data_IF_147028601365
#
_entry.id   IF_147028601365
#
_cell.length_a   1.000
_cell.length_b   1.000
_cell.length_c   1.000
_cell.angle_alpha   90.00
_cell.angle_beta   90.00
_cell.angle_gamma   90.00
#
_symmetry.space_group_name_H-M   'P 1'
#
loop_
_entity.id
_entity.type
_entity.pdbx_description
1 polymer ?
#
# COMPACT_ATOMS: atom_id res chain seq x y z
N UNK A 1 -15.75 3.48 2.52
CA UNK A 1 -15.61 2.21 2.89
C UNK A 1 -14.41 2.07 4.16
N UNK A 2 -15.07 0.73 5.09
CA UNK A 2 -13.94 0.61 6.04
C UNK A 2 -12.63 0.30 5.51
N UNK A 3 -11.24 0.50 6.16
CA UNK A 3 -10.13 0.09 5.63
C UNK A 3 -10.03 -1.05 5.53
N UNK A 4 -10.36 -1.95 6.68
CA UNK A 4 -10.29 -2.83 6.52
C UNK A 4 -10.71 -3.92 5.21
N UNK A 5 -11.71 -3.25 4.85
CA UNK A 5 -12.33 -4.14 3.96
C UNK A 5 -11.57 -4.09 2.42
N UNK A 6 -11.00 -2.52 2.07
CA UNK A 6 -10.54 -2.26 1.29
C UNK A 6 -8.81 -2.82 1.03
N UNK A 7 -8.30 -3.01 2.30
CA UNK A 7 -6.78 -3.54 2.23
C UNK A 7 -7.25 -5.06 1.80
N UNK A 8 -8.48 -6.40 2.31
CA UNK A 8 -8.98 -7.07 1.83
C UNK A 8 -8.84 -7.18 0.98
N UNK A 9 -9.65 -6.64 0.16
CA UNK A 9 -9.70 -6.23 -1.56
C UNK A 9 -8.94 -6.30 -2.39
N UNK A 10 -7.81 -5.63 -1.59
CA UNK A 10 -6.65 -5.21 -2.49
C UNK A 10 -5.46 -6.46 -2.24
N UNK A 11 -5.58 -7.25 -0.86
CA UNK A 11 -4.78 -7.96 -1.02
C UNK A 11 -5.21 -9.24 -2.42
N UNK A 12 -6.81 -9.45 -1.83
CA UNK A 12 -7.21 -10.72 -2.90
C UNK A 12 -7.02 -10.16 -4.14
N UNK A 13 -7.29 -8.91 -4.74
CA UNK A 13 -6.78 -8.57 -6.20
C UNK A 13 -4.79 -9.32 -6.63
N UNK A 14 -4.47 -8.68 -5.65
CA UNK A 14 -2.97 -9.04 -5.60
C UNK A 14 -2.90 -10.50 -5.55
N UNK A 15 -3.02 -11.53 -4.98
CA UNK A 15 -3.42 -12.60 -4.74
C UNK A 15 -4.05 -13.77 -6.21
N UNK A 16 -4.93 -13.05 -6.86
CA UNK A 16 -5.47 -13.42 -7.95
C UNK A 16 -4.50 -12.91 -9.02
N UNK A 17 -3.65 -11.93 -9.19
CA UNK A 17 -2.73 -11.51 -10.30
C UNK A 17 -1.37 -12.29 -9.88
N UNK A 18 -0.96 -13.21 -8.69
CA UNK A 18 0.07 -14.30 -8.88
C UNK A 18 0.92 -13.56 -8.27
N UNK A 19 0.28 -12.58 -7.13
CA UNK A 19 1.74 -11.97 -5.84
C UNK A 19 1.95 -12.67 -4.84
N UNK A 20 2.92 -12.76 -4.07
CA UNK A 20 2.90 -12.88 -2.69
C UNK A 20 2.91 -11.99 -1.44
N UNK A 21 1.73 -11.91 -0.78
CA UNK A 21 1.24 -10.84 -0.12
C UNK A 21 2.37 -10.43 1.08
N UNK A 22 3.05 -9.95 2.15
CA UNK A 22 2.99 -9.89 3.14
C UNK A 22 1.83 -9.87 4.24
N UNK A 23 2.01 -10.17 5.42
CA UNK A 23 1.40 -10.08 6.79
C UNK A 23 1.28 -8.09 6.78
N UNK A 24 0.29 -7.40 7.52
CA UNK A 24 -0.05 -6.36 7.61
C UNK A 24 1.31 -5.64 8.53
N UNK A 25 1.60 -4.75 8.13
CA UNK A 25 2.58 -3.67 8.75
C UNK A 25 2.15 -3.01 9.59
N UNK A 26 2.10 -3.60 10.70
CA UNK A 26 1.59 -2.82 12.10
C UNK A 26 2.57 -2.18 12.99
N UNK A 27 3.65 -1.79 12.52
CA UNK A 27 4.84 -0.94 13.15
C UNK A 27 4.58 0.49 13.03
N UNK A 28 4.48 1.73 13.76
CA UNK A 28 4.61 2.52 13.97
C UNK A 28 6.06 3.19 13.82
N UNK A 29 6.37 4.52 12.96
CA UNK A 29 5.34 4.90 12.37
C UNK A 29 5.06 4.48 10.75
N UNK A 30 3.86 4.28 10.53
CA UNK A 30 3.68 3.52 9.40
C UNK A 30 3.58 4.08 8.02
N UNK A 31 4.63 3.90 7.00
CA UNK A 31 4.81 4.38 5.91
C UNK A 31 3.86 3.56 4.53
N UNK A 32 3.62 2.29 5.02
CA UNK A 32 2.67 1.52 3.58
C UNK A 32 2.13 0.42 4.97
N UNK A 33 1.01 0.12 4.43
CA UNK A 33 0.18 -1.22 5.28
C UNK A 33 0.46 -2.95 4.56
N UNK A 34 0.87 -2.75 3.45
CA UNK A 34 1.17 -4.49 3.00
C UNK A 34 2.61 -4.12 2.07
N UNK A 35 3.09 -5.02 1.82
CA UNK A 35 3.96 -5.37 0.50
C UNK A 35 3.25 -6.38 -0.53
N UNK A 36 3.54 -6.49 -2.00
CA UNK A 36 3.86 -7.32 -2.45
C UNK A 36 4.61 -7.94 -3.68
N UNK A 37 4.99 -8.82 -4.11
CA UNK A 37 6.15 -9.51 -4.49
C UNK A 37 5.52 -10.42 -5.56
N UNK A 38 5.87 -10.24 -6.55
CA UNK A 38 6.31 -10.86 -7.91
C UNK A 38 6.72 -10.99 -9.08
N UNK A 39 7.69 -11.88 -8.79
CA UNK A 39 9.13 -11.89 -9.59
C UNK A 39 10.41 -11.02 -8.90
N UNK A 40 10.65 -9.89 -9.53
CA UNK A 40 11.47 -8.50 -9.76
C UNK A 40 10.39 -7.53 -9.14
N UNK A 41 9.02 -7.33 -9.64
CA UNK A 41 8.27 -6.83 -8.91
C UNK A 41 8.01 -6.49 -7.61
N UNK A 42 8.76 -5.24 -6.54
CA UNK A 42 8.30 -5.18 -5.45
C UNK A 42 7.13 -4.07 -5.26
N UNK A 43 6.11 -4.14 -4.97
CA UNK A 43 4.82 -3.09 -4.68
C UNK A 43 4.54 -2.51 -3.05
N UNK A 44 5.34 -1.37 -2.47
CA UNK A 44 4.93 -0.64 -0.98
C UNK A 44 3.24 -0.21 -1.15
N UNK A 45 2.74 -1.07 -0.84
CA UNK A 45 1.34 -0.26 -1.25
C UNK A 45 0.69 0.24 0.23
N UNK A 46 0.07 1.71 0.45
CA UNK A 46 -0.61 2.08 1.12
C UNK A 46 -1.88 2.13 0.95
N UNK A 47 -2.97 1.98 2.09
CA UNK A 47 -4.60 1.76 1.49
C UNK A 47 -5.02 3.37 2.48
N UNK A 48 -5.67 3.87 2.05
CA UNK A 48 -6.53 5.06 2.54
C UNK A 48 -8.09 4.82 2.02
N UNK A 49 -8.47 5.05 3.68
CA UNK A 49 -10.05 5.22 3.58
C UNK A 49 -10.70 6.58 2.50
N UNK A 50 -9.64 7.50 3.07
CA UNK A 50 -10.11 8.82 2.06
C UNK A 50 -8.26 9.09 1.74
N UNK A 51 -8.42 8.99 0.63
CA UNK A 51 -7.16 9.62 -0.07
C UNK A 51 -6.49 10.98 -0.52
N UNK A 52 -6.96 11.87 -0.44
CA UNK A 52 -7.00 13.17 0.61
C UNK A 52 -6.51 13.14 1.71
N UNK A 53 -6.22 12.42 2.74
CA UNK A 53 -5.38 12.09 4.14
C UNK A 53 -4.02 12.01 3.94
N UNK A 54 -3.75 11.66 2.63
CA UNK A 54 -2.21 11.23 2.38
C UNK A 54 -1.42 12.35 3.24
N UNK A 55 -0.74 12.32 3.70
CA UNK A 55 0.93 12.80 4.71
C UNK A 55 1.96 13.09 3.53
N UNK A 56 2.54 14.69 3.28
CA UNK A 56 3.90 14.06 2.91
C UNK A 56 4.75 13.78 3.43
N UNK A 57 4.48 13.73 4.55
CA UNK A 57 6.12 12.73 5.15
C UNK A 57 5.97 11.44 4.81
N UNK A 58 4.36 10.93 5.15
CA UNK A 58 4.31 9.19 5.03
C UNK A 58 4.81 9.02 3.50
N UNK A 59 4.10 10.01 2.39
CA UNK A 59 4.86 9.87 0.81
C UNK A 59 6.16 9.91 0.59
N UNK A 60 6.56 10.96 1.10
CA UNK A 60 7.92 10.63 1.11
C UNK A 60 9.04 9.53 1.48
N UNK A 61 8.27 9.38 2.96
CA UNK A 61 9.06 7.84 3.52
C UNK A 61 8.87 6.85 2.09
N UNK A 62 7.61 6.71 1.63
CA UNK A 62 7.20 5.16 0.97
C UNK A 62 8.13 5.54 0.07
N UNK A 63 8.47 6.98 -0.76
CA UNK A 63 9.38 7.01 -2.30
C UNK A 63 10.62 6.49 -1.75
N UNK A 64 11.32 6.92 -0.37
CA UNK A 64 12.48 6.27 -0.18
C UNK A 64 12.45 4.89 -0.24
N UNK A 65 11.64 4.42 0.84
CA UNK A 65 11.48 2.97 0.93
C UNK A 65 11.61 2.19 -0.73
N UNK A 66 10.48 2.47 -1.69
CA UNK A 66 10.59 2.10 -2.87
C UNK A 66 11.97 2.25 -3.87
N UNK A 67 12.63 3.10 -3.94
CA UNK A 67 14.18 3.68 -3.85
C UNK A 67 15.27 2.81 -3.64
N UNK A 68 15.06 2.87 -2.13
CA UNK A 68 15.73 1.66 -1.60
C UNK A 68 15.93 -0.13 -1.74
N UNK A 69 14.59 -0.68 -1.72
CA UNK A 69 14.29 -1.67 -2.17
C UNK A 69 14.05 -2.28 -3.65
N UNK A 70 14.37 -1.32 -4.47
CA UNK A 70 13.73 -1.78 -6.02
C UNK A 70 12.35 -1.76 -6.60
N UNK A 71 11.46 -0.65 -5.19
CA UNK A 71 10.06 -1.31 -5.63
C UNK A 71 9.34 -0.12 -5.96
N UNK A 72 7.63 -0.12 -6.05
CA UNK A 72 7.54 0.75 -6.55
C UNK A 72 6.51 1.33 -5.08
N UNK A 73 6.15 2.69 -4.93
CA UNK A 73 4.85 3.23 -3.61
C UNK A 73 3.78 3.18 -4.87
N UNK A 74 2.73 2.17 -4.21
CA UNK A 74 1.28 2.16 -4.51
C UNK A 74 0.37 3.01 -3.37
N UNK A 75 -0.18 3.88 -4.35
CA UNK A 75 -1.49 3.85 -3.26
C UNK A 75 -2.96 4.06 -3.90
N UNK A 76 -4.13 3.04 -2.90
CA UNK A 76 -5.15 2.93 -3.04
C UNK A 76 -5.69 3.60 -2.00
N UNK A 77 -6.94 4.52 -2.71
CA UNK A 77 -7.88 4.70 -1.79
C UNK A 77 -8.99 5.27 -2.54
N UNK A 78 -10.12 5.17 -1.80
CA UNK A 78 -11.20 5.53 -2.68
C UNK A 78 -11.43 7.26 -2.34
N UNK A 79 -11.39 7.63 -3.50
CA UNK A 79 -11.73 9.02 -3.63
C UNK A 79 -13.02 9.21 -2.75
N UNK A 80 -13.26 10.38 -1.95
CA UNK A 80 -14.43 11.01 -1.04
C UNK A 80 -15.15 11.94 -2.54
N UNK A 81 -16.43 11.33 -2.45
CA UNK A 81 -17.30 12.05 -3.76
C UNK A 81 -17.70 12.87 -2.79
N UNK A 82 -17.27 14.22 -3.49
CA UNK A 82 -18.38 15.70 -3.05
C UNK A 82 -19.44 15.23 -3.83
#
# INVERSE_FOLDING_TARGET
>A
MNKEILINQVIGILEQSGFGVSERCNIRPRSFDIAARRNERLLLIKVLSNIDGLKEDTAQEMMYLAEYLEGSALLVGEKTRD
#
